data_IF_209822214283
#
_entry.id   IF_209822214283
#
_cell.length_a   1.000
_cell.length_b   1.000
_cell.length_c   1.000
_cell.angle_alpha   90.00
_cell.angle_beta   90.00
_cell.angle_gamma   90.00
#
_symmetry.space_group_name_H-M   'P 1'
#
loop_
_entity.id
_entity.type
_entity.pdbx_description
1 polymer ?
#
# COMPACT_ATOMS: atom_id res chain seq x y z
N UNK A 1 10.28 3.57 15.90
CA UNK A 1 10.66 3.00 14.87
C UNK A 1 10.08 3.74 13.61
N UNK A 2 10.78 3.60 12.74
CA UNK A 2 10.51 4.18 11.40
C UNK A 2 9.54 3.15 10.10
N UNK A 3 8.61 3.26 10.28
CA UNK A 3 7.39 2.64 9.54
C UNK A 3 6.94 3.06 8.34
N UNK A 4 7.27 2.17 7.27
CA UNK A 4 6.61 2.97 5.74
C UNK A 4 5.58 1.58 5.39
N UNK A 5 4.26 2.45 5.66
CA UNK A 5 3.27 1.71 4.73
C UNK A 5 3.00 1.75 3.20
N UNK A 6 2.62 0.95 2.51
CA UNK A 6 1.86 1.23 1.05
C UNK A 6 1.08 0.09 1.05
N UNK A 7 0.26 1.78 0.80
CA UNK A 7 -1.47 1.07 0.50
C UNK A 7 -2.02 1.67 -0.61
N UNK A 8 -3.18 1.84 -0.97
CA UNK A 8 -3.57 2.39 -2.53
C UNK A 8 -4.49 3.41 -2.51
N UNK A 9 -4.59 3.76 -1.23
CA UNK A 9 -5.21 5.14 -0.85
C UNK A 9 -5.20 5.42 0.78
N UNK A 10 -5.22 6.58 0.86
CA UNK A 10 -4.91 7.26 2.23
C UNK A 10 -6.63 7.65 2.80
N UNK A 11 -6.80 7.71 3.90
CA UNK A 11 -8.51 8.02 4.35
C UNK A 11 -9.04 8.95 4.02
N UNK A 12 -8.19 9.83 3.15
CA UNK A 12 -8.97 11.15 2.58
C UNK A 12 -9.07 11.28 1.12
N UNK A 13 -8.81 9.94 0.65
CA UNK A 13 -8.87 9.89 -0.89
C UNK A 13 -10.69 9.39 -0.80
N UNK A 14 -11.16 10.14 -1.93
CA UNK A 14 -12.82 9.76 -2.11
C UNK A 14 -12.96 8.64 -2.16
N UNK A 15 -12.34 7.32 -2.62
CA UNK A 15 -12.27 6.42 -2.97
C UNK A 15 -12.00 5.21 -1.69
N UNK A 16 -11.64 5.86 -0.60
CA UNK A 16 -11.10 5.17 0.82
C UNK A 16 -12.49 4.49 1.17
N UNK A 17 -11.61 2.88 1.66
CA UNK A 17 -13.10 2.12 2.59
C UNK A 17 -12.63 1.67 3.52
N UNK A 18 -13.27 0.27 3.81
CA UNK A 18 -13.07 -0.19 5.29
C UNK A 18 -11.35 -0.44 5.28
N UNK A 19 -10.50 -0.69 4.08
CA UNK A 19 -9.30 -1.34 4.43
C UNK A 19 -8.70 -0.08 4.51
N UNK A 20 -8.85 1.17 4.10
CA UNK A 20 -8.24 2.66 5.05
C UNK A 20 -8.13 3.02 5.77
N UNK A 21 -9.52 2.48 6.42
CA UNK A 21 -9.97 2.57 7.72
C UNK A 21 -9.03 2.13 8.68
N UNK A 22 -9.19 0.48 8.56
CA UNK A 22 -8.44 -0.09 8.87
C UNK A 22 -7.25 0.16 9.40
N UNK A 23 -6.09 0.93 8.08
CA UNK A 23 -4.88 1.14 8.11
C UNK A 23 -5.01 2.16 9.01
N UNK A 24 -5.85 3.30 9.02
CA UNK A 24 -5.85 4.15 9.74
C UNK A 24 -6.06 4.30 10.97
N UNK A 25 -7.26 3.47 11.63
CA UNK A 25 -6.63 3.07 12.93
C UNK A 25 -5.78 2.40 13.68
N UNK A 26 -5.14 1.65 12.97
CA UNK A 26 -4.10 0.80 13.26
C UNK A 26 -2.96 1.84 13.57
N UNK A 27 -2.34 2.43 12.56
CA UNK A 27 -1.23 2.75 12.16
C UNK A 27 -1.52 4.61 13.20
N UNK A 28 -2.45 5.02 13.27
CA UNK A 28 -2.64 6.68 14.15
C UNK A 28 -2.08 6.36 15.62
N UNK A 29 -2.35 5.70 16.17
CA UNK A 29 -2.00 4.51 17.42
C UNK A 29 -0.68 4.28 17.52
N UNK A 30 -0.70 3.53 16.40
CA UNK A 30 1.26 3.44 16.40
C UNK A 30 1.97 4.63 16.23
N UNK A 31 1.48 5.63 15.59
CA UNK A 31 2.17 6.94 15.69
C UNK A 31 2.18 7.84 16.99
N UNK A 32 1.50 7.71 17.24
CA UNK A 32 0.79 8.00 18.89
C UNK A 32 1.66 7.57 20.13
N UNK A 33 2.61 6.34 19.74
CA UNK A 33 3.06 5.74 20.85
C UNK A 33 4.43 6.26 20.54
N UNK A 34 4.68 7.27 19.38
CA UNK A 34 6.03 7.84 19.09
C UNK A 34 6.80 7.00 18.24
N UNK A 35 6.24 6.01 17.26
CA UNK A 35 6.85 5.98 15.65
C UNK A 35 6.79 6.73 14.75
N UNK A 36 7.80 6.77 13.92
CA UNK A 36 7.68 7.52 12.56
C UNK A 36 6.53 6.89 12.05
N UNK A 37 5.35 7.17 11.53
CA UNK A 37 5.03 6.14 10.20
C UNK A 37 4.57 6.88 9.14
N UNK A 38 4.95 6.60 7.73
CA UNK A 38 4.88 6.90 6.38
C UNK A 38 3.98 6.08 5.64
N UNK A 39 3.02 6.64 5.27
CA UNK A 39 2.28 5.67 4.04
C UNK A 39 2.32 6.40 2.78
N UNK A 40 2.56 5.78 2.15
CA UNK A 40 3.30 6.00 0.68
C UNK A 40 1.11 5.61 0.51
N UNK A 41 0.64 6.38 -0.92
CA UNK A 41 -0.39 6.38 -1.39
C UNK A 41 -0.57 6.90 -2.50
N UNK A 42 -1.83 6.45 -3.77
CA UNK A 42 -2.27 7.07 -4.56
C UNK A 42 -2.84 8.45 -4.44
N UNK A 43 -2.75 9.75 -5.42
CA UNK A 43 -2.77 11.45 -5.27
C UNK A 43 -4.19 10.73 -5.57
N UNK A 44 -4.97 11.90 -5.35
CA UNK A 44 -6.55 12.31 -5.97
C UNK A 44 -6.65 13.87 -6.08
N UNK A 45 -7.80 14.07 -6.88
CA UNK A 45 -7.83 15.90 -7.02
C UNK A 45 -7.86 16.51 -5.88
N UNK A 46 -6.83 17.65 -6.14
CA UNK A 46 -7.02 18.16 -5.25
C UNK A 46 -6.40 18.24 -3.70
N UNK A 47 -5.74 16.57 -3.63
CA UNK A 47 -4.52 16.24 -2.81
C UNK A 47 -3.24 17.15 -2.57
N UNK A 48 -2.79 17.38 -1.83
CA UNK A 48 -1.56 17.42 -1.05
C UNK A 48 -0.88 16.35 -1.60
N UNK A 49 0.66 16.49 -2.58
CA UNK A 49 1.28 15.41 -2.71
C UNK A 49 2.29 15.26 -1.18
N UNK A 50 2.52 15.94 -0.19
CA UNK A 50 2.99 15.61 1.06
C UNK A 50 2.28 16.13 1.87
N UNK A 51 1.52 15.68 3.46
CA UNK A 51 1.05 16.31 4.44
C UNK A 51 1.05 15.51 5.72
N UNK A 52 1.07 15.68 6.77
CA UNK A 52 0.69 15.19 8.36
C UNK A 52 -0.92 14.26 8.40
N UNK A 53 -1.54 13.55 8.79
CA UNK A 53 -2.66 13.41 9.44
C UNK A 53 -2.52 12.30 10.15
N UNK A 54 -2.91 12.93 11.72
CA UNK A 54 -2.96 12.45 12.84
C UNK A 54 -1.45 11.87 13.52
N UNK A 55 -0.41 11.97 12.92
CA UNK A 55 0.61 12.22 13.61
C UNK A 55 1.33 11.04 12.19
N UNK A 56 0.82 10.61 10.87
CA UNK A 56 1.20 9.78 9.58
C UNK A 56 1.43 10.67 8.84
N UNK A 57 2.62 10.48 8.47
CA UNK A 57 3.49 10.96 7.26
C UNK A 57 3.12 10.90 5.47
N UNK A 58 1.58 11.47 4.96
CA UNK A 58 1.62 10.55 3.93
C UNK A 58 2.04 11.12 2.94
N UNK A 59 2.92 10.14 1.98
CA UNK A 59 3.42 10.80 0.62
C UNK A 59 2.71 10.42 -0.41
N UNK A 60 1.93 11.08 -1.30
CA UNK A 60 1.25 10.32 -2.61
C UNK A 60 1.79 10.79 -3.67
N UNK A 61 2.22 9.29 -4.90
CA UNK A 61 2.46 9.16 -5.88
C UNK A 61 1.38 8.72 -6.84
N UNK A 62 1.37 9.44 -8.26
CA UNK A 62 0.73 9.13 -9.42
C UNK A 62 -0.73 9.22 -8.82
N UNK A 63 -1.51 8.28 -9.65
CA UNK A 63 -2.81 8.75 -9.51
C UNK A 63 -3.32 7.16 -9.07
N UNK A 64 -4.91 6.98 -8.59
CA UNK A 64 -5.44 5.43 -8.57
C UNK A 64 -5.31 4.32 -9.77
N UNK A 65 -4.94 4.80 -11.06
CA UNK A 65 -4.82 4.02 -12.50
C UNK A 65 -3.50 3.78 -12.24
N UNK A 66 -2.57 4.32 -11.78
CA UNK A 66 -1.36 4.29 -12.37
C UNK A 66 -0.10 3.80 -11.11
N UNK A 67 -0.72 3.90 -9.56
CA UNK A 67 0.09 3.92 -9.00
C UNK A 67 1.09 3.06 -8.21
N UNK A 68 0.61 2.10 -8.62
CA UNK A 68 1.15 0.22 -8.69
C UNK A 68 2.50 0.15 -9.53
N UNK A 69 2.59 1.20 -10.19
CA UNK A 69 3.88 1.38 -11.54
C UNK A 69 4.69 2.19 -10.76
N UNK A 70 4.38 3.05 -9.86
CA UNK A 70 5.14 4.43 -9.47
C UNK A 70 5.23 3.68 -7.84
N UNK A 71 5.07 2.73 -7.56
CA UNK A 71 5.45 2.32 -5.90
C UNK A 71 6.97 1.46 -5.44
N UNK A 72 7.50 0.70 -6.77
CA UNK A 72 8.73 0.53 -6.55
C UNK A 72 10.03 1.56 -7.07
N UNK A 73 9.57 2.83 -7.35
CA UNK A 73 10.53 4.00 -7.57
C UNK A 73 10.16 4.52 -6.57
N UNK A 74 9.25 5.04 -5.25
CA UNK A 74 8.91 5.54 -4.32
C UNK A 74 9.42 4.98 -3.12
N UNK A 75 9.01 3.65 -2.97
CA UNK A 75 9.75 3.14 -2.20
C UNK A 75 11.12 2.57 -2.21
N UNK A 76 11.98 2.87 -3.18
CA UNK A 76 13.38 3.02 -3.04
C UNK A 76 13.93 4.34 -2.97
N UNK A 77 13.37 5.46 -3.09
CA UNK A 77 13.75 6.43 -3.05
C UNK A 77 12.97 7.26 -1.11
N UNK A 78 11.93 7.27 -0.29
CA UNK A 78 12.27 6.30 0.93
C UNK A 78 12.89 6.23 1.41
N UNK A 79 13.28 4.71 1.35
CA UNK A 79 14.47 4.21 1.65
C UNK A 79 15.75 4.78 1.99
N UNK A 80 15.85 4.96 0.16
CA UNK A 80 17.24 6.18 0.31
C UNK A 80 17.48 7.34 1.24
N UNK A 81 16.27 7.73 1.71
CA UNK A 81 16.53 8.79 2.20
C UNK A 81 16.30 8.62 3.95
N UNK A 82 15.55 7.73 3.98
CA UNK A 82 15.15 7.89 5.42
C UNK A 82 15.63 6.03 5.94
N UNK A 83 15.93 5.69 7.29
CA UNK A 83 16.37 4.46 7.88
C UNK A 83 14.75 3.89 7.98
N UNK A 84 14.40 2.70 7.22
CA UNK A 84 12.99 1.87 7.28
C UNK A 84 13.41 0.73 8.17
N UNK A 85 12.86 0.56 9.53
CA UNK A 85 12.77 -0.46 10.41
C UNK A 85 12.03 -1.73 9.44
N UNK A 86 10.83 -1.11 8.97
CA UNK A 86 9.91 -2.26 8.65
C UNK A 86 8.87 -1.57 7.50
N UNK A 87 8.38 -2.14 6.81
CA UNK A 87 7.47 -1.99 5.76
C UNK A 87 6.23 -2.87 5.94
N UNK A 88 5.15 -2.11 6.14
CA UNK A 88 4.03 -2.84 5.91
C UNK A 88 3.21 -2.77 4.36
N UNK A 89 2.93 -4.04 4.20
CA UNK A 89 2.01 -3.59 2.64
C UNK A 89 0.69 -4.17 3.23
N UNK A 90 -0.07 -2.96 2.93
CA UNK A 90 -1.93 -3.80 2.67
C UNK A 90 -2.42 -4.11 1.53
N UNK A 91 -2.46 -5.73 1.38
CA UNK A 91 -3.08 -5.83 0.42
C UNK A 91 -4.28 -5.93 0.29
N UNK A 92 -4.89 -4.71 -0.18
CA UNK A 92 -6.37 -4.46 -0.37
C UNK A 92 -6.88 -4.32 -1.73
N UNK A 93 -6.04 -4.48 -2.84
CA UNK A 93 -6.07 -4.72 -4.45
C UNK A 93 -4.95 -5.59 -4.92
N UNK A 94 -4.30 -5.05 -6.04
CA UNK A 94 -3.45 -5.37 -6.43
C UNK A 94 -2.28 -5.66 -5.90
N UNK A 95 -1.49 -6.47 -5.63
CA UNK A 95 -0.14 -6.19 -4.50
C UNK A 95 0.52 -5.80 -5.57
N UNK A 96 1.55 -5.00 -4.72
CA UNK A 96 2.83 -4.41 -4.81
C UNK A 96 4.10 -5.21 -5.18
N UNK A 97 3.81 -6.18 -4.59
CA UNK A 97 5.35 -7.11 -4.50
C UNK A 97 6.53 -6.57 -3.94
N UNK A 98 6.51 -5.39 -2.81
CA UNK A 98 7.59 -5.16 -2.31
C UNK A 98 9.02 -6.31 -2.42
N UNK A 99 8.81 -7.24 -1.63
CA UNK A 99 9.56 -7.89 -0.97
C UNK A 99 10.43 -8.73 -2.32
N UNK A 100 10.40 -8.58 -3.74
CA UNK A 100 10.71 -8.30 -5.17
C UNK A 100 12.23 -7.51 -5.01
N UNK A 101 11.80 -6.07 -4.61
CA UNK A 101 12.87 -5.36 -4.87
C UNK A 101 13.46 -4.62 -3.72
N UNK A 102 12.94 -4.73 -2.63
CA UNK A 102 13.27 -4.00 -1.46
C UNK A 102 13.69 -5.36 0.18
N UNK A 103 14.86 -4.94 0.60
CA UNK A 103 15.43 -6.15 1.43
C UNK A 103 15.38 -5.75 2.85
N UNK A 104 14.07 -5.07 2.98
CA UNK A 104 13.69 -4.66 4.42
C UNK A 104 12.56 -5.72 5.11
N UNK A 105 12.76 -6.43 6.80
CA UNK A 105 11.21 -6.66 6.32
C UNK A 105 10.06 -6.25 6.56
N UNK A 106 9.47 -7.35 5.89
CA UNK A 106 8.16 -6.70 5.51
C UNK A 106 7.03 -7.86 5.96
N UNK A 107 6.19 -6.75 6.17
CA UNK A 107 4.85 -7.71 6.48
C UNK A 107 3.11 -7.29 5.74
N UNK A 108 2.83 -8.36 5.38
CA UNK A 108 1.28 -8.11 4.40
C UNK A 108 0.50 -8.56 5.48
N UNK A 109 -0.42 -7.29 4.97
CA UNK A 109 -2.01 -7.23 5.70
C UNK A 109 -2.69 -8.05 4.70
N UNK A 110 -3.51 -9.25 4.50
CA UNK A 110 -4.23 -9.38 3.58
C UNK A 110 -5.73 -9.33 3.85
N UNK A 111 -6.09 -8.26 3.31
CA UNK A 111 -8.17 -8.24 3.14
C UNK A 111 -8.52 -9.26 3.09
N UNK A 112 -8.76 -9.86 2.01
CA UNK A 112 -9.65 -10.42 0.84
C UNK A 112 -8.99 -10.98 -0.22
N UNK A 113 -9.42 -11.93 -0.98
CA UNK A 113 -8.96 -12.02 -2.29
C UNK A 113 -10.35 -12.24 -2.97
N UNK A 114 -10.07 -12.18 -4.74
CA UNK A 114 -11.08 -12.01 -5.53
C UNK A 114 -11.50 -13.45 -6.11
N UNK A 115 -9.96 -14.12 -6.61
CA UNK A 115 -9.86 -15.36 -6.85
C UNK A 115 -10.88 -15.23 -8.44
N UNK A 116 -11.70 -16.39 -8.61
CA UNK A 116 -12.48 -16.49 -9.52
C UNK A 116 -13.46 -15.31 -10.40
N UNK A 117 -14.29 -15.28 -8.58
CA UNK A 117 -15.18 -14.28 -9.34
C UNK A 117 -14.63 -12.68 -9.58
N UNK A 118 -13.30 -12.56 -9.53
CA UNK A 118 -12.87 -11.42 -10.38
C UNK A 118 -13.68 -10.90 -11.83
N UNK A 119 -14.15 -12.38 -12.83
CA UNK A 119 -14.36 -12.62 -13.92
C UNK A 119 -15.99 -11.42 -14.34
N UNK A 120 -15.96 -11.26 -12.85
CA UNK A 120 -17.86 -11.41 -12.91
C UNK A 120 -17.84 -9.71 -12.72
N UNK A 121 -17.04 -9.11 -12.10
CA UNK A 121 -17.12 -7.79 -11.40
C UNK A 121 -16.00 -6.83 -12.42
N UNK A 122 -15.23 -7.32 -13.32
CA UNK A 122 -14.67 -6.14 -14.30
C UNK A 122 -14.66 -7.20 -15.96
N UNK A 123 -13.90 -6.52 -16.96
CA UNK A 123 -13.53 -7.18 -18.17
C UNK A 123 -12.39 -7.87 -18.31
N UNK A 124 -12.48 -9.12 -18.97
CA UNK A 124 -11.51 -10.00 -19.25
C UNK A 124 -9.99 -9.18 -18.77
N UNK A 125 -9.61 -8.39 -19.50
CA UNK A 125 -7.98 -8.36 -19.19
C UNK A 125 -7.70 -7.67 -17.78
N UNK A 126 -8.61 -6.73 -17.38
CA UNK A 126 -8.47 -6.46 -16.11
C UNK A 126 -8.49 -7.77 -15.11
N UNK A 127 -9.56 -8.60 -15.41
CA UNK A 127 -10.21 -9.43 -14.21
C UNK A 127 -8.94 -10.74 -14.42
N UNK A 128 -7.80 -11.01 -15.46
CA UNK A 128 -7.12 -11.71 -15.90
C UNK A 128 -5.71 -11.05 -14.91
N UNK A 129 -5.34 -9.81 -15.45
CA UNK A 129 -4.21 -9.51 -14.59
C UNK A 129 -4.31 -9.43 -13.08
N UNK A 130 -5.70 -9.31 -12.46
CA UNK A 130 -5.95 -9.15 -10.83
C UNK A 130 -5.74 -10.66 -10.68
N UNK A 131 -6.08 -11.82 -11.36
CA UNK A 131 -6.83 -13.01 -11.25
C UNK A 131 -4.79 -13.36 -10.79
N UNK A 132 -3.92 -13.05 -12.16
CA UNK A 132 -2.16 -13.43 -11.64
C UNK A 132 -1.95 -12.87 -10.93
N UNK A 133 -2.22 -11.42 -10.63
CA UNK A 133 -1.69 -11.10 -9.82
C UNK A 133 -1.90 -11.58 -8.25
N UNK A 134 -3.22 -11.90 -7.89
CA UNK A 134 -3.13 -12.73 -6.45
C UNK A 134 -2.90 -14.06 -6.96
N UNK A 135 -2.83 -14.49 -7.94
CA UNK A 135 -2.02 -16.34 -7.56
C UNK A 135 -1.03 -16.45 -6.96
N UNK A 136 -0.09 -14.65 -7.63
CA UNK A 136 1.38 -14.95 -7.11
C UNK A 136 2.08 -14.60 -5.73
N UNK A 137 0.59 -14.07 -4.62
CA UNK A 137 1.05 -13.59 -3.39
C UNK A 137 1.83 -14.93 -2.79
N UNK A 138 0.84 -16.09 -2.84
CA UNK A 138 1.69 -17.30 -2.08
C UNK A 138 3.35 -17.48 -1.97
N UNK A 139 3.49 -17.15 -3.40
CA UNK A 139 5.13 -16.81 -4.01
C UNK A 139 6.02 -16.24 -3.42
N UNK A 140 5.42 -14.81 -3.65
CA UNK A 140 6.25 -13.58 -3.46
C UNK A 140 6.20 -13.41 -1.69
N UNK A 141 5.44 -14.03 -1.01
CA UNK A 141 5.11 -13.77 0.00
C UNK A 141 5.26 -14.99 0.97
N UNK A 142 6.18 -15.67 0.64
CA UNK A 142 5.96 -16.74 1.18
C UNK A 142 7.42 -17.09 2.44
N UNK A 143 8.22 -15.81 2.79
CA UNK A 143 9.28 -16.00 3.42
C UNK A 143 8.83 -14.51 4.49
N UNK A 144 7.63 -14.16 4.38
CA UNK A 144 7.78 -12.95 5.48
C UNK A 144 6.40 -13.36 6.29
#
# INVERSE_FOLDING_TARGET
>A
MNILIVNWQDRRNPFAGGAEVHLHEIFDRIAHWGHNVTLLASGFSGAKREEILDGIHIIRKGRRNDFNFFVPYAVKEIVKREHIDILVEDLNKIPFFTPLFIKIPTVAILHHRFGRDIFKETIFPFALYVYITESLIPLVYRNI
#
